data_IF_624623196846
#
_entry.id   IF_624623196846
#
_cell.length_a   1.000
_cell.length_b   1.000
_cell.length_c   1.000
_cell.angle_alpha   90.00
_cell.angle_beta   90.00
_cell.angle_gamma   90.00
#
_symmetry.space_group_name_H-M   'P 1'
#
loop_
_entity.id
_entity.type
_entity.pdbx_description
1 polymer ?
#
# COMPACT_ATOMS: atom_id res chain seq x y z
N UNK A 1 1.97 -39.30 8.71
CA UNK A 1 1.00 -37.93 8.32
C UNK A 1 1.26 -37.49 9.78
N UNK A 2 1.70 -35.99 9.63
CA UNK A 2 1.88 -35.18 10.96
C UNK A 2 0.91 -34.31 11.25
N UNK A 3 0.57 -34.50 12.66
CA UNK A 3 -0.70 -34.02 12.75
C UNK A 3 -0.49 -33.25 14.19
N UNK A 4 -0.32 -32.20 14.11
CA UNK A 4 0.01 -31.24 14.82
C UNK A 4 -0.95 -29.75 14.59
N UNK A 5 -1.62 -29.23 15.83
CA UNK A 5 -2.31 -27.79 15.37
C UNK A 5 -0.78 -26.88 15.01
N UNK A 6 -0.67 -26.48 13.59
CA UNK A 6 0.04 -25.01 13.37
C UNK A 6 -0.64 -24.15 13.57
N UNK A 7 -0.71 -23.44 14.82
CA UNK A 7 -1.25 -21.80 14.94
C UNK A 7 -0.36 -20.58 14.19
N UNK A 8 -0.69 -20.33 12.89
CA UNK A 8 0.43 -19.30 12.41
C UNK A 8 -0.16 -17.71 12.61
N UNK A 9 -0.32 -16.67 13.41
CA UNK A 9 0.00 -15.56 13.81
C UNK A 9 0.76 -14.60 12.93
N UNK A 10 0.44 -13.89 12.27
CA UNK A 10 0.92 -13.32 10.98
C UNK A 10 -0.08 -11.81 10.89
N UNK A 11 1.30 -10.77 11.06
CA UNK A 11 0.88 -9.40 10.93
C UNK A 11 1.92 -8.41 9.84
N UNK A 12 0.91 -7.60 9.42
CA UNK A 12 1.90 -6.92 8.13
C UNK A 12 1.82 -5.34 8.48
N UNK A 13 2.78 -4.63 9.01
CA UNK A 13 2.79 -3.37 9.30
C UNK A 13 3.62 -2.54 8.23
N UNK A 14 2.93 -1.29 7.68
CA UNK A 14 3.95 -0.73 7.08
C UNK A 14 4.05 0.56 7.09
N UNK A 15 4.91 1.10 6.95
CA UNK A 15 5.31 2.54 7.04
C UNK A 15 5.87 3.23 5.57
N UNK A 16 5.03 4.36 5.10
CA UNK A 16 5.26 4.58 3.59
C UNK A 16 5.53 6.33 3.68
N UNK A 17 6.69 6.80 2.85
CA UNK A 17 7.24 7.88 2.70
C UNK A 17 7.23 8.41 1.55
N UNK A 18 6.57 9.31 0.89
CA UNK A 18 6.46 9.51 -0.62
C UNK A 18 7.14 10.60 -0.64
N UNK A 19 7.84 10.88 -1.76
CA UNK A 19 8.49 12.21 -2.49
C UNK A 19 8.04 12.32 -3.98
N UNK A 20 7.45 13.71 -3.83
CA UNK A 20 6.75 13.29 -5.32
C UNK A 20 7.47 15.05 -5.58
N UNK A 21 7.14 14.63 -7.63
CA UNK A 21 7.21 16.49 -8.05
C UNK A 21 5.99 16.55 -9.15
N UNK A 22 5.49 17.70 -8.96
CA UNK A 22 4.22 17.72 -10.05
C UNK A 22 4.99 18.19 -11.59
N UNK A 23 4.67 17.34 -12.38
CA UNK A 23 4.87 17.86 -13.54
C UNK A 23 3.66 19.31 -14.23
N UNK A 24 2.44 18.48 -13.90
CA UNK A 24 1.42 19.47 -14.82
C UNK A 24 0.41 19.80 -13.60
N UNK A 25 -0.06 20.53 -13.42
CA UNK A 25 -0.64 21.88 -12.69
C UNK A 25 -1.98 22.54 -13.22
N UNK A 26 -2.65 21.80 -14.01
CA UNK A 26 -3.95 22.72 -14.47
C UNK A 26 -5.21 22.20 -14.14
N UNK A 27 -6.01 21.56 -15.17
CA UNK A 27 -7.71 20.63 -14.52
C UNK A 27 -6.91 19.44 -13.92
N UNK A 28 -5.90 18.68 -14.79
CA UNK A 28 -5.78 17.60 -14.45
C UNK A 28 -3.84 17.71 -13.84
N UNK A 29 -3.79 17.34 -12.42
CA UNK A 29 -2.68 17.08 -11.96
C UNK A 29 -1.99 15.52 -12.23
N UNK A 30 -0.25 15.69 -12.75
CA UNK A 30 0.44 14.58 -12.88
C UNK A 30 1.56 15.00 -12.49
N UNK A 31 1.84 13.70 -11.17
CA UNK A 31 3.00 13.90 -9.72
C UNK A 31 3.67 12.75 -10.27
N UNK A 32 4.58 12.58 -10.14
CA UNK A 32 5.68 11.38 -10.28
C UNK A 32 6.68 11.62 -9.13
N UNK A 33 7.11 10.77 -8.61
CA UNK A 33 8.02 10.64 -7.14
C UNK A 33 8.42 9.13 -7.19
N UNK A 34 8.84 8.92 -5.77
CA UNK A 34 9.72 7.85 -5.46
C UNK A 34 8.92 7.80 -3.61
N UNK A 35 8.47 6.60 -3.83
CA UNK A 35 7.40 5.84 -2.31
C UNK A 35 8.79 5.13 -1.91
N UNK A 36 8.93 5.69 -0.40
CA UNK A 36 9.50 4.41 0.40
C UNK A 36 9.07 3.96 1.41
N UNK A 37 8.98 2.42 1.06
CA UNK A 37 8.16 1.81 1.97
C UNK A 37 8.50 0.57 3.25
N UNK A 38 8.66 1.33 4.32
CA UNK A 38 9.55 0.43 5.19
C UNK A 38 8.20 -0.89 5.77
N UNK A 39 8.46 -2.01 5.45
CA UNK A 39 7.49 -2.94 5.76
C UNK A 39 7.94 -3.81 6.46
N UNK A 40 7.30 -4.07 8.04
CA UNK A 40 7.07 -4.87 8.67
C UNK A 40 5.99 -5.99 8.95
N UNK A 41 7.69 -7.35 8.95
CA UNK A 41 6.41 -8.97 9.31
C UNK A 41 6.83 -9.42 10.19
N UNK A 42 5.68 -9.32 11.50
CA UNK A 42 6.01 -10.54 12.55
C UNK A 42 4.94 -11.88 12.08
N UNK A 43 5.95 -12.58 12.60
CA UNK A 43 5.83 -13.71 12.37
C UNK A 43 5.30 -15.03 13.45
N UNK A 44 4.68 -15.77 14.29
CA UNK A 44 4.75 -16.17 15.36
C UNK A 44 4.12 -18.11 14.85
N UNK A 45 5.57 -18.76 14.97
CA UNK A 45 4.90 -20.34 14.89
C UNK A 45 5.08 -21.00 15.82
N UNK A 46 4.29 -21.84 16.00
CA UNK A 46 4.28 -22.64 17.38
C UNK A 46 4.35 -24.36 16.87
N UNK A 47 4.95 -24.91 17.22
CA UNK A 47 5.25 -26.33 16.84
C UNK A 47 5.71 -27.27 18.17
N UNK A 48 4.71 -27.80 18.51
CA UNK A 48 5.01 -28.94 19.76
C UNK A 48 6.05 -28.56 20.45
N UNK A 49 5.60 -27.39 21.56
CA UNK A 49 6.42 -26.70 22.24
C UNK A 49 7.30 -25.51 22.44
N UNK A 50 7.65 -25.48 21.19
CA UNK A 50 8.54 -24.56 20.78
C UNK A 50 8.01 -23.34 19.99
N UNK A 51 7.80 -22.29 20.90
CA UNK A 51 7.27 -20.65 19.83
C UNK A 51 8.41 -20.63 19.70
N UNK A 52 8.16 -19.98 18.34
CA UNK A 52 9.77 -19.05 17.41
C UNK A 52 8.72 -17.61 17.25
N UNK A 53 9.67 -17.03 17.67
CA UNK A 53 9.20 -14.95 17.42
C UNK A 53 9.67 -14.74 16.51
N UNK A 54 9.79 -13.76 15.51
CA UNK A 54 10.86 -13.05 14.81
C UNK A 54 9.99 -12.27 14.01
N UNK A 55 10.48 -11.23 13.74
CA UNK A 55 10.51 -10.37 12.50
C UNK A 55 11.21 -9.83 11.81
N UNK A 56 10.88 -9.53 10.08
CA UNK A 56 11.50 -9.12 9.04
C UNK A 56 11.17 -7.75 9.01
N UNK A 57 12.11 -6.74 9.15
CA UNK A 57 11.92 -5.52 9.04
C UNK A 57 12.51 -5.44 7.29
N UNK A 58 11.83 -4.83 6.11
CA UNK A 58 12.39 -4.58 5.01
C UNK A 58 11.90 -2.94 4.30
N UNK A 59 12.93 -2.51 3.83
CA UNK A 59 12.89 -1.06 3.17
C UNK A 59 12.66 -0.97 1.99
N UNK A 60 12.17 -0.37 1.29
CA UNK A 60 11.75 -0.99 -0.22
C UNK A 60 11.29 0.43 -0.93
N UNK A 61 12.35 0.67 -2.10
CA UNK A 61 11.97 2.01 -2.56
C UNK A 61 10.50 1.41 -4.40
N UNK A 62 9.98 2.14 -4.24
CA UNK A 62 9.04 2.13 -5.24
C UNK A 62 9.01 3.45 -6.07
N UNK A 63 8.64 3.29 -7.76
CA UNK A 63 8.25 4.32 -8.33
C UNK A 63 6.69 4.67 -8.01
N UNK A 64 6.61 6.10 -7.66
CA UNK A 64 5.66 6.54 -7.85
C UNK A 64 4.86 7.38 -8.60
N UNK A 65 3.31 7.61 -8.98
CA UNK A 65 2.82 7.91 -9.72
C UNK A 65 1.36 8.34 -9.00
N UNK A 66 0.97 9.88 -9.52
CA UNK A 66 -0.68 10.27 -8.83
C UNK A 66 -0.94 11.31 -10.36
N UNK A 67 -2.35 10.63 -10.66
CA UNK A 67 -3.37 11.67 -11.33
C UNK A 67 -4.51 12.34 -10.75
N UNK A 68 -4.70 13.25 -11.15
CA UNK A 68 -5.71 14.04 -10.29
C UNK A 68 -6.49 15.21 -11.10
N UNK A 69 -7.95 14.86 -10.96
CA UNK A 69 -8.31 16.37 -11.15
C UNK A 69 -9.56 17.24 -10.24
N UNK A 70 -9.87 18.04 -10.55
CA UNK A 70 -10.96 18.41 -9.76
C UNK A 70 -11.93 18.90 -11.04
N UNK A 71 -13.29 17.92 -10.76
CA UNK A 71 -14.65 18.51 -11.94
C UNK A 71 -15.16 19.68 -11.63
N UNK A 72 -15.34 19.80 -10.22
CA UNK A 72 -15.64 21.18 -9.53
C UNK A 72 -14.72 21.49 -8.23
N UNK A 73 -15.38 22.78 -7.52
CA UNK A 73 -15.10 23.51 -6.56
C UNK A 73 -14.94 22.22 -5.26
N UNK A 74 -14.10 21.84 -4.86
CA UNK A 74 -13.90 21.14 -3.73
C UNK A 74 -14.26 19.56 -3.90
N UNK A 75 -13.77 19.19 -5.26
CA UNK A 75 -13.75 17.41 -5.42
C UNK A 75 -12.56 17.31 -5.95
N UNK A 76 -12.00 16.22 -5.98
CA UNK A 76 -11.05 15.61 -6.32
C UNK A 76 -10.97 14.03 -6.55
N UNK A 77 -10.90 13.66 -7.96
CA UNK A 77 -10.91 12.07 -8.47
C UNK A 77 -9.29 12.29 -8.79
N UNK A 78 -8.90 11.19 -7.99
CA UNK A 78 -7.64 10.75 -8.14
C UNK A 78 -7.39 9.23 -8.45
N UNK A 79 -5.90 9.04 -8.90
CA UNK A 79 -5.64 7.27 -9.07
C UNK A 79 -4.20 7.93 -8.36
N UNK A 80 -3.38 6.91 -8.01
CA UNK A 80 -1.83 6.73 -7.29
C UNK A 80 -1.78 5.53 -7.79
N UNK A 81 -0.25 4.97 -7.64
CA UNK A 81 0.32 3.74 -8.28
C UNK A 81 1.93 3.94 -7.06
N UNK A 82 2.31 3.31 -7.01
CA UNK A 82 3.56 3.09 -6.47
C UNK A 82 3.79 1.42 -7.00
N UNK A 83 5.19 1.15 -7.51
CA UNK A 83 5.42 -0.16 -8.81
C UNK A 83 7.21 -0.20 -8.17
N UNK A 84 7.39 -1.45 -7.40
CA UNK A 84 8.75 -1.92 -7.88
C UNK A 84 8.38 -3.17 -8.50
N UNK A 85 9.63 -3.58 -9.67
CA UNK A 85 9.51 -5.31 -10.09
C UNK A 85 10.96 -5.55 -10.14
N UNK A 86 11.38 -6.46 -9.65
CA UNK A 86 12.73 -7.13 -10.16
C UNK A 86 12.94 -8.39 -10.21
N UNK A 87 13.42 -8.83 -11.19
CA UNK A 87 13.46 -10.59 -11.33
C UNK A 87 12.50 -11.43 -11.17
N UNK A 88 11.23 -11.11 -11.18
CA UNK A 88 10.27 -11.96 -11.38
C UNK A 88 9.39 -11.57 -9.99
N UNK A 89 10.17 -11.00 -8.71
CA UNK A 89 9.22 -10.13 -7.97
C UNK A 89 8.44 -8.96 -8.38
N UNK A 90 7.68 -8.47 -7.74
CA UNK A 90 6.90 -7.31 -7.78
C UNK A 90 5.87 -6.96 -6.16
N UNK A 91 6.30 -5.56 -6.00
CA UNK A 91 5.10 -4.97 -5.36
C UNK A 91 4.59 -3.96 -6.14
N UNK A 92 3.48 -3.74 -6.18
CA UNK A 92 2.14 -3.15 -6.53
C UNK A 92 0.97 -2.10 -5.85
N UNK A 93 1.19 -1.32 -5.14
CA UNK A 93 0.09 -0.61 -4.42
C UNK A 93 -0.76 0.17 -5.58
N UNK A 94 -1.94 -0.07 -5.67
CA UNK A 94 -2.59 1.15 -6.79
C UNK A 94 -4.20 1.34 -5.75
N UNK A 95 -4.31 2.71 -5.99
CA UNK A 95 -5.45 3.31 -5.31
C UNK A 95 -6.38 4.27 -5.97
N UNK A 96 -7.42 4.11 -5.84
CA UNK A 96 -8.69 5.12 -6.82
C UNK A 96 -9.22 5.83 -6.11
N UNK A 97 -9.85 7.43 -5.53
CA UNK A 97 -10.36 7.71 -4.47
C UNK A 97 -10.62 9.10 -4.93
N UNK A 98 -12.16 9.35 -4.50
CA UNK A 98 -13.04 10.66 -4.41
C UNK A 98 -12.68 11.07 -2.95
N UNK A 99 -12.00 12.81 -3.46
CA UNK A 99 -12.03 13.27 -1.87
C UNK A 99 -12.88 14.54 -2.34
N UNK A 100 -13.85 15.10 -1.38
CA UNK A 100 -14.39 16.14 -1.39
C UNK A 100 -14.18 16.98 0.09
N UNK A 101 -13.67 18.16 -0.16
CA UNK A 101 -13.09 19.35 1.05
C UNK A 101 -14.35 20.59 0.73
N UNK A 102 -14.41 20.27 2.34
CA UNK A 102 -16.20 21.68 2.35
C UNK A 102 -15.34 22.87 3.26
N UNK A 103 -16.14 23.81 2.64
CA UNK A 103 -14.96 25.53 2.76
C UNK A 103 -14.86 25.56 3.70
N UNK A 104 -15.54 24.85 4.99
CA UNK A 104 -15.02 24.74 6.64
C UNK A 104 -13.85 23.51 7.09
N UNK A 105 -12.50 23.73 6.04
CA UNK A 105 -11.85 22.70 6.12
C UNK A 105 -11.64 21.43 6.81
N UNK A 106 -12.96 20.32 6.65
CA UNK A 106 -13.55 19.08 6.52
C UNK A 106 -13.54 18.76 5.50
N UNK A 107 -12.51 17.44 4.80
CA UNK A 107 -12.70 16.79 3.87
C UNK A 107 -13.21 15.05 3.95
N UNK A 108 -13.87 15.04 3.35
CA UNK A 108 -14.20 13.11 3.42
C UNK A 108 -13.38 12.69 2.00
N UNK A 109 -13.31 11.61 2.51
CA UNK A 109 -12.76 10.47 1.41
C UNK A 109 -13.28 9.76 1.19
N UNK A 110 -13.30 8.56 0.05
CA UNK A 110 -13.69 7.61 -0.32
C UNK A 110 -12.86 7.17 -1.57
N UNK A 111 -12.50 5.57 -1.45
CA UNK A 111 -11.62 5.14 -2.67
C UNK A 111 -11.94 3.61 -2.52
N UNK A 112 -10.77 2.59 -3.71
CA UNK A 112 -10.59 1.74 -3.24
C UNK A 112 -9.22 1.31 -3.56
N UNK A 113 -8.46 0.43 -2.74
CA UNK A 113 -6.71 0.42 -2.78
C UNK A 113 -6.82 -0.92 -2.95
N UNK A 114 -5.55 -1.78 -3.94
CA UNK A 114 -5.05 -2.90 -4.10
C UNK A 114 -3.71 -3.16 -4.24
N UNK A 115 -3.16 -3.59 -3.12
CA UNK A 115 -2.18 -4.02 -2.74
C UNK A 115 -1.68 -5.82 -3.34
N UNK A 116 -0.47 -5.97 -3.92
CA UNK A 116 -0.28 -7.41 -4.49
C UNK A 116 1.50 -7.19 -4.32
N UNK A 117 1.60 -8.33 -3.46
CA UNK A 117 3.36 -8.79 -3.14
C UNK A 117 3.02 -10.19 -3.94
N UNK A 118 4.06 -10.30 -5.42
CA UNK A 118 4.11 -10.87 -5.81
C UNK A 118 6.02 -11.36 -5.43
N UNK A 119 6.08 -12.70 -5.13
CA UNK A 119 7.82 -13.50 -4.96
C UNK A 119 7.47 -14.82 -5.56
N UNK A 120 8.39 -14.72 -6.48
CA UNK A 120 8.89 -16.05 -7.26
C UNK A 120 10.01 -16.05 -6.71
N UNK A 121 10.13 -17.64 -6.34
CA UNK A 121 11.27 -18.37 -6.21
C UNK A 121 12.01 -18.12 -4.67
N UNK A 122 11.31 -17.67 -3.46
CA UNK A 122 11.33 -17.50 -2.57
C UNK A 122 11.22 -18.99 -1.69
N UNK A 123 12.85 -19.77 -1.40
CA UNK A 123 12.55 -21.46 -1.00
C UNK A 123 12.13 -22.23 -1.91
N UNK A 124 11.91 -21.85 -3.19
CA UNK A 124 11.49 -23.00 -4.24
C UNK A 124 9.32 -22.89 -4.10
N UNK A 125 9.02 -21.86 -3.56
CA UNK A 125 7.55 -21.70 -3.25
C UNK A 125 7.39 -20.23 -3.65
N UNK A 126 6.33 -20.27 -4.73
CA UNK A 126 5.91 -19.06 -5.10
C UNK A 126 5.09 -18.45 -3.82
N UNK A 127 5.45 -17.01 -3.75
CA UNK A 127 3.61 -16.37 -2.92
C UNK A 127 3.31 -15.11 -3.73
N UNK A 128 1.89 -15.13 -3.86
CA UNK A 128 0.91 -14.54 -4.41
C UNK A 128 0.26 -13.68 -3.11
N UNK A 129 -0.20 -12.58 -2.66
CA UNK A 129 -0.62 -12.35 -1.65
C UNK A 129 -1.33 -10.63 -2.35
N UNK A 130 -2.78 -10.92 -2.38
CA UNK A 130 -3.61 -9.48 -2.69
C UNK A 130 -4.35 -9.49 -1.53
N UNK A 131 -4.14 -7.97 -1.07
CA UNK A 131 -5.23 -7.31 -0.24
C UNK A 131 -5.70 -6.11 -0.90
N UNK A 132 -7.00 -6.07 -1.11
CA UNK A 132 -7.77 -5.36 -1.95
C UNK A 132 -9.51 -5.08 -1.05
N UNK A 133 -9.55 -3.75 -1.20
CA UNK A 133 -10.83 -3.06 -0.11
C UNK A 133 -11.43 -1.97 -0.57
N UNK A 134 -12.62 -1.67 -0.55
CA UNK A 134 -13.30 -0.09 -0.45
C UNK A 134 -12.95 0.45 1.05
N UNK A 135 -12.78 1.68 1.21
CA UNK A 135 -12.17 2.77 2.06
C UNK A 135 -12.87 3.89 2.45
N UNK A 136 -13.12 4.36 3.07
CA UNK A 136 -14.06 5.92 3.50
C UNK A 136 -13.11 6.75 4.83
N UNK A 137 -12.86 7.72 4.78
CA UNK A 137 -12.44 8.46 5.42
C UNK A 137 -12.84 10.32 6.06
N UNK A 138 -12.39 10.75 7.02
CA UNK A 138 -12.26 12.16 7.40
C UNK A 138 -10.94 12.53 7.30
N UNK A 139 -11.09 13.77 6.54
CA UNK A 139 -9.52 14.62 7.25
C UNK A 139 -10.08 16.13 7.57
N UNK A 140 -8.88 16.56 8.01
CA UNK A 140 -8.72 18.19 8.20
C UNK A 140 -7.97 18.86 7.47
N UNK A 141 -8.26 19.58 6.65
CA UNK A 141 -7.32 20.49 5.49
C UNK A 141 -6.94 21.92 6.10
N UNK A 142 -5.56 21.91 6.62
CA UNK A 142 -5.24 23.32 6.61
C UNK A 142 -3.77 24.32 5.72
#
# INVERSE_FOLDING_TARGET
SFTGNVSNDFSIESTDLVLYYEILDNIVSLDIGLDIRNLKVDYNISSTGITTKDSVEQVIPMAYALVGGSPWPGLIISGEISYIGYSGNSISDITAKVAYTTDYFIGFEAGYRRQQYKLDDISNTNANLTFDGVFAGAYVKF
#
